data_IF_337035028740
#
_entry.id   IF_337035028740
#
_cell.length_a   1.000
_cell.length_b   1.000
_cell.length_c   1.000
_cell.angle_alpha   90.00
_cell.angle_beta   90.00
_cell.angle_gamma   90.00
#
_symmetry.space_group_name_H-M   'P 1'
#
loop_
_entity.id
_entity.type
_entity.pdbx_description
1 polymer ?
#
# COMPACT_ATOMS: atom_id res chain seq x y z
N UNK A 1 1.64 3.69 -11.30
CA UNK A 1 1.81 4.57 -11.05
C UNK A 1 0.37 5.35 -10.28
N UNK A 2 0.29 6.45 -9.82
CA UNK A 2 -0.95 6.81 -9.93
C UNK A 2 -1.35 8.45 -10.72
N UNK A 3 -2.64 8.99 -10.50
CA UNK A 3 -2.78 10.22 -11.48
C UNK A 3 -3.31 11.44 -9.94
N UNK A 4 -3.22 12.71 -9.69
CA UNK A 4 -3.42 13.18 -8.54
C UNK A 4 -4.76 12.83 -8.09
N UNK A 5 -5.14 13.10 -6.56
CA UNK A 5 -6.27 12.20 -6.44
C UNK A 5 -6.73 10.85 -6.37
N UNK A 6 -5.86 10.43 -6.98
CA UNK A 6 -6.22 8.59 -7.56
C UNK A 6 -6.19 7.74 -6.01
N UNK A 7 -6.99 6.91 -5.29
CA UNK A 7 -7.24 5.99 -4.78
C UNK A 7 -7.50 4.62 -5.12
N UNK A 8 -6.53 3.92 -4.40
CA UNK A 8 -6.73 2.48 -5.01
C UNK A 8 -6.23 1.35 -3.89
N UNK A 9 -6.31 0.55 -3.46
CA UNK A 9 -5.57 -0.71 -2.71
C UNK A 9 -5.49 -1.86 -3.61
N UNK A 10 -4.24 -3.03 -2.74
CA UNK A 10 -4.06 -4.01 -3.06
C UNK A 10 -4.56 -5.10 -2.15
N UNK A 11 -5.43 -5.55 -2.16
CA UNK A 11 -6.18 -6.74 -1.33
C UNK A 11 -5.13 -8.10 -1.23
N UNK A 12 -4.67 -8.51 -0.20
CA UNK A 12 -3.81 -10.06 -0.43
C UNK A 12 -4.46 -10.43 1.15
N UNK A 13 -3.75 -11.96 1.05
CA UNK A 13 -4.38 -12.81 2.23
C UNK A 13 -5.73 -13.35 2.42
N UNK A 14 -6.78 -12.39 1.20
CA UNK A 14 -8.04 -12.69 1.55
C UNK A 14 -8.50 -14.02 1.18
N UNK A 15 -9.99 -14.25 1.18
CA UNK A 15 -9.95 -15.63 0.48
C UNK A 15 -11.87 -14.55 -0.59
N UNK A 16 -12.08 -15.09 -1.47
CA UNK A 16 -12.98 -15.06 -2.79
C UNK A 16 -13.70 -15.02 -2.04
N UNK A 17 -14.22 -13.68 -2.62
CA UNK A 17 -15.78 -12.87 -2.24
C UNK A 17 -16.64 -12.50 -3.60
N UNK A 18 -17.64 -12.86 -3.32
CA UNK A 18 -18.17 -12.43 -4.60
C UNK A 18 -18.61 -11.01 -4.68
N UNK A 19 -19.15 -10.54 -3.73
CA UNK A 19 -19.70 -9.32 -3.84
C UNK A 19 -18.81 -8.03 -3.09
N UNK A 20 -18.60 -6.67 -2.58
CA UNK A 20 -18.30 -5.55 -1.97
C UNK A 20 -16.57 -6.19 -1.72
N UNK A 21 -16.41 -5.07 -0.69
CA UNK A 21 -14.71 -4.88 -0.38
C UNK A 21 -14.34 -6.43 0.11
N UNK A 22 -13.01 -6.87 0.48
CA UNK A 22 -12.68 -8.45 0.93
C UNK A 22 -12.89 -8.08 2.65
N UNK A 23 -13.88 -9.47 2.93
CA UNK A 23 -13.92 -9.31 4.85
C UNK A 23 -12.64 -9.82 5.37
N UNK A 24 -11.89 -10.74 4.71
CA UNK A 24 -10.64 -11.34 5.11
C UNK A 24 -9.45 -10.76 4.39
N UNK A 25 -7.92 -10.47 5.21
CA UNK A 25 -6.64 -10.28 4.93
C UNK A 25 -6.83 -8.91 4.92
N UNK A 26 -5.69 -8.79 3.96
CA UNK A 26 -5.44 -7.24 4.23
C UNK A 26 -5.83 -6.05 3.11
N UNK A 27 -5.35 -4.82 3.46
CA UNK A 27 -4.99 -3.82 2.34
C UNK A 27 -4.10 -2.91 2.56
N UNK A 28 -2.71 -3.14 1.30
CA UNK A 28 -1.58 -2.34 1.18
C UNK A 28 -2.33 -0.82 0.87
N UNK A 29 -2.49 0.16 0.79
CA UNK A 29 -2.88 1.95 0.36
C UNK A 29 -2.03 2.08 -0.72
N UNK A 30 -3.01 2.40 -2.09
CA UNK A 30 -1.95 2.81 -2.79
C UNK A 30 -3.15 4.10 -3.21
N UNK A 31 -2.24 5.41 -2.62
CA UNK A 31 -2.79 6.53 -2.92
C UNK A 31 -1.63 7.89 -2.79
N UNK A 32 -1.21 8.91 -3.34
CA UNK A 32 -0.50 9.63 -2.90
C UNK A 32 -0.48 10.91 -2.70
N UNK A 33 -1.52 11.87 -3.45
CA UNK A 33 -2.07 13.19 -3.36
C UNK A 33 -3.71 13.10 -2.61
N UNK A 34 -3.94 11.97 -3.04
CA UNK A 34 -5.61 11.77 -2.18
C UNK A 34 -5.98 12.02 -0.92
N UNK A 35 -7.10 12.87 -0.62
CA UNK A 35 -7.44 13.32 0.74
C UNK A 35 -7.49 12.69 1.58
N UNK A 36 -7.49 11.42 1.56
CA UNK A 36 -7.22 10.00 2.68
C UNK A 36 -5.80 10.35 3.43
N UNK A 37 -5.77 10.20 4.59
CA UNK A 37 -4.12 10.78 5.06
C UNK A 37 -3.53 9.27 5.00
N UNK A 38 -4.08 8.07 4.69
CA UNK A 38 -3.59 6.64 4.86
C UNK A 38 -2.87 6.61 3.83
N UNK A 39 -1.23 7.08 3.34
CA UNK A 39 -1.09 7.04 2.00
C UNK A 39 -0.45 5.20 1.88
N UNK A 40 0.32 6.01 0.17
CA UNK A 40 0.93 4.22 -0.26
C UNK A 40 1.50 3.54 1.27
N UNK A 41 1.69 2.12 0.72
CA UNK A 41 1.69 1.60 1.64
C UNK A 41 1.65 1.57 3.10
N UNK A 42 0.41 1.99 3.37
CA UNK A 42 -0.03 2.06 4.66
C UNK A 42 -1.60 0.59 4.38
N UNK A 43 -0.84 -0.26 5.87
CA UNK A 43 -1.73 -1.86 5.60
C UNK A 43 -2.99 -0.92 6.71
N UNK A 44 -4.18 -0.81 6.20
CA UNK A 44 -5.36 0.00 6.60
C UNK A 44 -5.95 -0.76 7.37
N UNK A 45 -5.91 0.07 8.44
CA UNK A 45 -6.38 -0.51 9.84
C UNK A 45 -5.11 -1.07 10.52
N UNK A 46 -3.89 -1.04 10.10
CA UNK A 46 -2.90 -1.80 11.42
C UNK A 46 -1.74 -0.95 11.50
N UNK A 47 -1.51 0.29 10.01
CA UNK A 47 -0.54 0.75 10.42
C UNK A 47 -0.37 2.06 9.00
N UNK A 48 -0.61 3.14 9.52
CA UNK A 48 -0.48 4.27 8.81
C UNK A 48 1.06 4.88 8.51
N UNK A 49 1.09 5.20 7.09
CA UNK A 49 2.04 5.48 6.47
C UNK A 49 1.69 7.32 6.06
N UNK A 50 2.04 8.20 6.47
CA UNK A 50 1.65 9.91 6.17
C UNK A 50 2.52 10.13 5.25
N UNK A 51 3.55 10.01 4.80
CA UNK A 51 4.59 10.88 3.72
C UNK A 51 4.92 9.19 3.47
N UNK A 52 4.28 8.59 2.33
CA UNK A 52 5.40 7.67 0.92
C UNK A 52 6.45 8.16 0.79
N UNK A 53 7.15 9.34 0.56
CA UNK A 53 8.14 9.55 -0.02
C UNK A 53 8.37 9.60 -1.96
N UNK A 54 6.76 9.24 -1.94
CA UNK A 54 6.40 9.50 -3.91
C UNK A 54 5.72 10.47 -4.26
N UNK A 55 5.69 11.02 -5.41
CA UNK A 55 4.99 11.84 -6.26
C UNK A 55 4.32 11.22 -7.02
N UNK A 56 3.07 11.43 -7.67
CA UNK A 56 2.30 11.32 -8.94
C UNK A 56 2.74 11.32 -9.93
N UNK A 57 2.14 10.53 -10.79
CA UNK A 57 2.57 10.67 -12.17
C UNK A 57 4.28 9.80 -12.36
N UNK A 58 4.51 9.06 -11.60
CA UNK A 58 5.50 8.27 -11.65
C UNK A 58 5.30 7.28 -11.22
N UNK A 59 6.09 6.63 -11.93
CA UNK A 59 5.62 4.82 -11.77
C UNK A 59 6.89 4.61 -10.31
N UNK A 60 5.92 3.67 -9.52
CA UNK A 60 7.27 3.43 -8.62
C UNK A 60 6.43 1.40 -8.84
N UNK A 61 7.18 0.67 -8.10
CA UNK A 61 7.23 -0.49 -7.80
C UNK A 61 6.61 -0.51 -6.39
N UNK A 62 5.97 -1.34 -6.11
CA UNK A 62 5.24 -1.84 -4.60
C UNK A 62 5.36 -3.39 -4.61
N UNK A 63 5.61 -4.11 -3.42
CA UNK A 63 6.18 -5.84 -3.50
C UNK A 63 5.59 -5.51 -2.23
N UNK A 64 5.19 -6.81 -1.85
CA UNK A 64 4.29 -7.02 -0.60
C UNK A 64 4.54 -8.48 -0.63
N UNK A 65 4.90 -8.94 0.73
CA UNK A 65 5.61 -10.65 1.02
C UNK A 65 4.57 -11.25 2.23
N UNK A 66 4.24 -12.32 2.07
CA UNK A 66 2.66 -12.63 2.93
C UNK A 66 3.84 -13.15 3.79
N UNK A 67 4.67 -13.98 3.46
CA UNK A 67 5.44 -15.05 4.66
C UNK A 67 6.14 -14.10 5.89
N UNK A 68 6.89 -13.19 4.94
CA UNK A 68 7.74 -12.28 6.67
C UNK A 68 7.06 -11.07 7.14
N UNK A 69 5.51 -10.45 6.45
CA UNK A 69 4.97 -9.94 6.35
C UNK A 69 5.52 -8.50 6.24
N UNK A 70 5.98 -8.13 5.21
CA UNK A 70 6.87 -6.81 4.61
C UNK A 70 6.47 -6.36 3.27
N UNK A 71 5.79 -5.19 3.35
CA UNK A 71 5.58 -3.89 2.45
C UNK A 71 6.76 -3.30 1.89
N UNK A 72 7.14 -3.07 0.57
CA UNK A 72 8.81 -2.17 0.04
C UNK A 72 7.30 -1.34 -1.04
N UNK A 73 8.30 -0.27 -0.90
CA UNK A 73 8.53 0.65 -2.33
C UNK A 73 9.44 1.15 -2.79
N UNK A 74 9.40 0.93 -3.76
CA UNK A 74 10.70 1.84 -4.71
C UNK A 74 10.51 2.91 -5.76
N UNK A 75 10.85 3.87 -5.38
CA UNK A 75 11.09 4.64 -6.61
C UNK A 75 11.88 4.33 -8.12
N UNK A 76 12.09 4.66 -8.94
CA UNK A 76 12.74 3.96 -10.33
C UNK A 76 14.25 4.76 -10.03
N UNK A 77 14.17 6.34 -9.85
CA UNK A 77 15.35 6.66 -9.34
C UNK A 77 16.20 7.07 -8.18
N UNK A 78 15.39 6.67 -7.02
CA UNK A 78 15.97 6.28 -5.97
C UNK A 78 15.77 5.59 -5.28
N UNK A 79 16.15 4.72 -4.40
CA UNK A 79 16.10 3.57 -2.99
C UNK A 79 15.64 4.52 -2.14
N UNK A 80 14.50 5.22 -2.39
CA UNK A 80 12.96 5.08 -1.40
C UNK A 80 12.66 4.19 -1.01
N UNK A 81 13.19 3.51 0.00
CA UNK A 81 13.29 2.03 0.13
C UNK A 81 11.51 2.08 1.86
N UNK A 82 10.72 2.25 1.60
CA UNK A 82 10.32 2.03 2.90
C UNK A 82 9.73 0.38 3.32
N UNK A 83 10.19 0.05 4.36
CA UNK A 83 9.48 -0.98 4.79
C UNK A 83 8.19 -0.85 6.17
N UNK A 84 7.21 -1.50 5.65
CA UNK A 84 6.53 -1.62 6.69
C UNK A 84 6.12 -3.03 7.02
N UNK A 85 6.44 -3.56 8.37
CA UNK A 85 6.49 -5.05 8.90
C UNK A 85 5.23 -5.31 9.78
N UNK A 86 4.26 -5.57 9.15
CA UNK A 86 3.36 -6.46 10.08
C UNK A 86 3.37 -7.82 10.97
N UNK A 87 3.87 -7.26 12.36
CA UNK A 87 3.90 -8.56 13.25
C UNK A 87 2.53 -9.13 13.36
N UNK A 88 2.09 -10.64 12.59
CA UNK A 88 1.38 -11.32 12.79
C UNK A 88 1.12 -11.75 14.71
N UNK A 89 0.17 -11.42 14.95
CA UNK A 89 0.10 -11.56 16.60
C UNK A 89 -0.07 -13.06 16.23
#
# INVERSE_FOLDING_TARGET
MTTPGSNAGIYFHTKYQDEGWPKQGYECQVNITHHDPKKTSSLYGVVNVDDPGLVDNVWCTQEICGSRSWIRTELPSRHALRWVTCRSR
#
